data_IF_844650185010
#
_entry.id   IF_844650185010
#
_cell.length_a   1.000
_cell.length_b   1.000
_cell.length_c   1.000
_cell.angle_alpha   90.00
_cell.angle_beta   90.00
_cell.angle_gamma   90.00
#
_symmetry.space_group_name_H-M   'P 1'
#
loop_
_entity.id
_entity.type
_entity.pdbx_description
1 polymer ?
#
# COMPACT_ATOMS: atom_id res chain seq x y z
N UNK A 1 -0.66 13.99 -0.54
CA UNK A 1 0.99 14.55 -1.46
C UNK A 1 1.69 15.23 -0.67
N UNK A 2 0.83 16.40 -0.39
CA UNK A 2 1.63 17.55 -0.59
C UNK A 2 2.30 17.65 1.02
N UNK A 3 1.49 16.82 2.07
CA UNK A 3 1.86 16.83 3.58
C UNK A 3 3.19 15.52 3.81
N UNK A 4 3.52 14.61 2.86
CA UNK A 4 4.46 14.09 3.03
C UNK A 4 5.60 14.46 2.22
N UNK A 5 5.73 15.69 1.10
CA UNK A 5 6.65 16.07 0.79
C UNK A 5 6.91 17.38 1.76
N UNK A 6 6.30 18.22 2.17
CA UNK A 6 6.54 19.30 3.40
C UNK A 6 7.08 18.70 4.54
N UNK A 7 6.99 17.36 4.72
CA UNK A 7 7.82 16.88 6.31
C UNK A 7 9.29 16.69 5.94
N UNK A 8 9.14 15.76 4.39
CA UNK A 8 10.46 15.53 3.89
C UNK A 8 11.52 16.81 3.23
N UNK A 9 10.45 18.19 2.73
CA UNK A 9 11.41 19.00 2.75
C UNK A 9 11.49 19.61 4.13
N UNK A 10 11.09 20.03 4.91
CA UNK A 10 11.44 20.63 6.26
C UNK A 10 12.26 19.84 7.08
N UNK A 11 12.62 17.90 6.94
CA UNK A 11 13.64 17.03 7.24
C UNK A 11 14.89 17.61 6.48
N UNK A 12 14.90 18.92 5.70
CA UNK A 12 15.92 18.61 4.82
C UNK A 12 16.34 18.21 4.13
N UNK A 13 15.23 17.35 3.03
CA UNK A 13 15.29 16.35 1.66
C UNK A 13 16.16 15.09 2.57
N UNK A 14 16.53 14.84 3.50
CA UNK A 14 17.10 13.41 3.16
C UNK A 14 17.36 12.42 2.40
N UNK A 15 18.32 11.86 1.81
CA UNK A 15 18.88 11.24 0.62
C UNK A 15 18.35 9.58 1.09
N UNK A 16 18.44 9.00 2.56
CA UNK A 16 18.00 7.87 3.43
C UNK A 16 16.33 8.02 2.90
N UNK A 17 15.64 8.88 2.81
CA UNK A 17 14.40 8.90 1.99
C UNK A 17 14.22 8.16 1.27
N UNK A 18 13.61 7.23 0.90
CA UNK A 18 13.48 6.48 -0.20
C UNK A 18 11.79 6.57 -1.32
N UNK A 19 11.10 6.46 0.34
CA UNK A 19 9.60 7.24 -0.45
C UNK A 19 8.73 6.34 0.57
N UNK A 20 8.10 5.84 0.44
CA UNK A 20 6.86 5.43 1.61
C UNK A 20 6.53 3.71 1.86
N UNK A 21 5.75 3.68 2.57
CA UNK A 21 5.01 2.04 3.23
C UNK A 21 3.76 2.09 3.08
N UNK A 22 2.97 1.17 2.28
CA UNK A 22 2.13 1.37 2.73
C UNK A 22 1.62 -0.18 2.59
N UNK A 23 0.07 0.16 3.45
CA UNK A 23 -0.71 -1.48 3.94
C UNK A 23 -0.27 -2.10 5.21
N UNK A 24 0.31 -1.15 5.88
CA UNK A 24 1.22 -1.22 7.10
C UNK A 24 -0.27 -1.68 7.90
N UNK A 25 0.13 -3.27 8.31
CA UNK A 25 -1.01 -3.44 9.60
C UNK A 25 -2.49 -3.53 8.64
N UNK A 26 -2.85 -3.79 7.50
CA UNK A 26 -3.69 -3.56 6.72
C UNK A 26 -3.70 -4.90 6.18
N UNK A 27 -5.02 -5.48 4.88
CA UNK A 27 -5.32 -6.41 3.96
C UNK A 27 -5.52 -6.13 2.90
N UNK A 28 -5.27 -5.04 2.39
CA UNK A 28 -5.15 -4.80 0.91
C UNK A 28 -4.54 -6.02 0.14
N UNK A 29 -5.25 -6.49 -1.10
CA UNK A 29 -4.40 -6.79 -2.01
C UNK A 29 -3.16 -6.47 -2.71
N UNK A 30 -2.39 -6.45 -2.84
CA UNK A 30 -0.99 -5.64 -3.60
C UNK A 30 -1.71 -5.50 -5.52
N UNK A 31 -2.12 -6.61 -6.22
CA UNK A 31 -2.81 -6.26 -7.31
C UNK A 31 -4.05 -7.20 -7.85
N UNK A 32 -5.61 -7.10 -7.76
CA UNK A 32 -6.88 -7.86 -8.39
C UNK A 32 -7.63 -6.77 -9.53
N UNK A 33 -7.74 -7.95 -10.21
CA UNK A 33 -9.08 -7.59 -11.07
C UNK A 33 -10.47 -8.92 -11.34
N UNK A 34 -11.58 -8.09 -10.71
CA UNK A 34 -11.65 -6.93 -10.47
C UNK A 34 -11.59 -6.69 -9.27
N UNK A 35 -10.74 -5.21 -9.12
CA UNK A 35 -10.37 -4.08 -7.80
C UNK A 35 -11.38 -4.26 -6.55
N UNK A 36 -10.44 -4.65 -5.47
CA UNK A 36 -10.78 -5.21 -4.13
C UNK A 36 -11.84 -4.58 -3.76
N UNK A 37 -12.14 -3.13 -3.94
CA UNK A 37 -12.89 -3.00 -2.88
C UNK A 37 -14.06 -2.02 -4.38
N UNK A 38 -14.10 -2.68 -5.56
CA UNK A 38 -15.10 -2.45 -6.16
C UNK A 38 -16.77 -2.73 -6.08
N UNK A 39 -16.77 -3.53 -5.29
CA UNK A 39 -18.02 -4.37 -4.58
C UNK A 39 -18.47 -3.71 -3.34
N UNK A 40 -17.41 -2.76 -2.65
CA UNK A 40 -17.40 -2.54 -1.46
C UNK A 40 -18.44 -0.73 -1.16
N UNK A 41 -19.37 -0.50 -0.56
CA UNK A 41 -20.53 0.36 -0.79
C UNK A 41 -20.00 1.65 -0.44
N UNK A 42 -18.98 1.55 0.42
CA UNK A 42 -18.66 2.37 0.58
C UNK A 42 -16.87 2.73 0.46
N UNK A 43 -16.38 2.01 -0.69
CA UNK A 43 -15.43 2.36 -1.64
C UNK A 43 -15.18 2.02 -3.06
N UNK A 44 -16.65 2.12 -3.52
CA UNK A 44 -17.24 2.23 -4.97
C UNK A 44 -16.32 2.99 -5.88
N UNK A 45 -16.04 4.47 -4.88
CA UNK A 45 -15.62 5.22 -5.62
C UNK A 45 -13.94 5.58 -5.79
N UNK A 46 -13.66 4.70 -4.76
CA UNK A 46 -11.82 4.50 -4.28
C UNK A 46 -11.08 4.38 -5.79
N UNK A 47 -10.64 5.04 -7.09
CA UNK A 47 -9.90 4.89 -7.63
C UNK A 47 -8.70 3.57 -7.49
N UNK A 48 -7.97 3.99 -5.89
CA UNK A 48 -6.91 3.34 -5.70
C UNK A 48 -7.71 1.67 -5.11
N UNK A 49 -8.03 0.91 -5.91
CA UNK A 49 -8.88 -0.19 -5.54
C UNK A 49 -8.05 -1.51 -4.96
N UNK A 50 -6.46 -1.47 -5.28
CA UNK A 50 -5.29 -2.27 -4.52
C UNK A 50 -4.14 -1.42 -4.12
N UNK A 51 -3.59 -1.95 -3.61
CA UNK A 51 -1.95 -1.29 -3.26
C UNK A 51 -1.34 -0.34 -4.27
N UNK A 52 -1.07 -1.69 -5.94
CA UNK A 52 -0.22 -1.23 -7.20
C UNK A 52 -0.83 -0.19 -7.69
N UNK A 53 -2.17 0.08 -7.36
CA UNK A 53 -3.06 1.48 -7.83
C UNK A 53 -3.15 2.31 -7.77
N UNK A 54 -2.82 2.14 -5.45
CA UNK A 54 -2.57 3.32 -4.92
C UNK A 54 -0.93 4.07 -4.73
N UNK A 55 -0.52 2.78 -4.76
CA UNK A 55 1.07 3.79 -4.75
C UNK A 55 1.46 3.97 -6.50
N UNK A 56 0.89 3.94 -7.11
CA UNK A 56 0.93 4.51 -8.23
C UNK A 56 0.23 6.22 -8.46
N UNK A 57 -0.91 6.34 -8.02
CA UNK A 57 -1.98 7.89 -8.10
C UNK A 57 -0.76 8.44 -6.62
N UNK A 58 -0.59 7.98 -5.46
CA UNK A 58 0.15 8.68 -4.61
C UNK A 58 1.65 9.04 -5.31
N UNK A 59 2.37 8.04 -5.57
CA UNK A 59 3.63 8.49 -6.20
C UNK A 59 3.83 9.01 -7.37
N UNK A 60 3.25 9.35 -8.17
CA UNK A 60 2.68 10.44 -9.42
C UNK A 60 2.87 11.49 -8.54
N UNK A 61 1.64 11.50 -7.36
CA UNK A 61 1.74 12.94 -6.76
C UNK A 61 2.50 13.56 -5.54
N UNK A 62 3.45 12.56 -5.11
CA UNK A 62 4.86 12.87 -4.65
C UNK A 62 5.94 13.39 -5.50
N UNK A 63 6.11 12.72 -6.54
CA UNK A 63 7.17 13.18 -7.69
C UNK A 63 6.62 14.48 -7.80
N UNK A 64 5.42 14.86 -8.42
CA UNK A 64 5.29 16.30 -9.15
C UNK A 64 5.87 17.06 -7.33
N UNK A 65 5.76 16.71 -6.33
CA UNK A 65 6.23 17.79 -5.68
C UNK A 65 7.72 17.33 -5.01
N UNK A 66 8.43 16.89 -6.00
CA UNK A 66 9.87 16.45 -5.63
C UNK A 66 10.27 15.52 -4.97
N UNK A 67 9.75 15.02 -3.89
CA UNK A 67 9.51 13.88 -3.08
C UNK A 67 10.20 12.48 -3.50
N UNK A 68 11.19 11.39 -3.62
CA UNK A 68 11.14 10.29 -3.73
C UNK A 68 9.78 9.64 -3.14
N UNK A 69 9.38 8.79 -4.59
CA UNK A 69 8.30 8.13 -4.73
C UNK A 69 7.92 6.89 -4.91
N UNK A 70 8.94 5.83 -4.19
CA UNK A 70 8.92 5.03 -3.98
C UNK A 70 8.27 3.78 -3.28
N UNK A 71 8.02 2.59 -3.28
CA UNK A 71 7.34 2.26 -2.10
C UNK A 71 7.86 0.89 -1.79
N UNK A 72 7.33 0.77 -0.43
CA UNK A 72 7.64 -1.17 -0.29
C UNK A 72 6.23 -1.16 0.47
N UNK A 73 5.85 -2.25 0.30
CA UNK A 73 4.38 -2.71 0.67
C UNK A 73 4.36 -3.55 1.62
N UNK A 74 3.53 -3.66 2.31
CA UNK A 74 3.22 -4.67 3.95
C UNK A 74 2.38 -5.74 2.72
N UNK A 75 2.84 -6.93 2.66
CA UNK A 75 2.13 -8.34 2.73
C UNK A 75 1.69 -9.32 3.43
N UNK A 76 2.27 -9.05 5.03
CA UNK A 76 1.83 -9.75 5.35
C UNK A 76 0.77 -10.73 5.99
N UNK A 77 -0.72 -10.52 5.36
CA UNK A 77 -1.51 -10.91 5.78
C UNK A 77 -3.02 -10.76 4.83
N UNK A 78 -1.94 -10.74 3.82
CA UNK A 78 -2.67 -10.38 2.15
C UNK A 78 -3.17 -11.59 1.56
N UNK A 79 -2.56 -12.70 1.83
CA UNK A 79 -2.81 -14.13 1.05
C UNK A 79 -4.39 -14.41 1.10
N UNK A 80 -5.40 -13.65 1.77
CA UNK A 80 -6.51 -14.01 1.65
C UNK A 80 -7.10 -12.69 1.31
N UNK A 81 -7.96 -12.67 0.15
CA UNK A 81 -8.29 -10.97 0.57
C UNK A 81 -10.02 -11.16 0.18
N UNK A 82 -10.83 -10.11 0.44
CA UNK A 82 -12.11 -10.21 -0.06
C UNK A 82 -13.08 -10.88 1.11
N UNK A 83 -12.43 -10.89 2.53
CA UNK A 83 -13.04 -10.96 3.75
C UNK A 83 -13.66 -10.09 4.48
N UNK A 84 -13.87 -8.65 4.11
CA UNK A 84 -14.08 -7.47 4.62
C UNK A 84 -15.39 -7.33 3.94
N UNK A 85 -16.42 -6.79 5.01
CA UNK A 85 -17.62 -6.05 4.73
C UNK A 85 -17.60 -4.63 4.41
N UNK A 86 -16.49 -3.99 4.70
CA UNK A 86 -16.26 -2.38 4.61
C UNK A 86 -14.56 -2.22 5.03
N UNK A 87 -14.44 -1.47 3.70
CA UNK A 87 -12.52 -1.36 4.24
C UNK A 87 -11.90 -0.53 5.15
N UNK A 88 -12.76 0.07 5.67
CA UNK A 88 -12.19 0.38 7.39
C UNK A 88 -12.56 -0.66 8.37
N UNK A 89 -12.51 -1.66 8.11
CA UNK A 89 -12.14 -3.04 8.91
C UNK A 89 -11.13 -3.52 8.80
N UNK A 90 -10.22 -2.87 10.24
CA UNK A 90 -8.59 -3.52 10.39
C UNK A 90 -8.67 -4.50 11.02
N UNK A 91 -9.63 -4.66 11.93
CA UNK A 91 -9.11 -5.34 13.41
C UNK A 91 -9.51 -6.43 13.04
N UNK A 92 -8.37 -6.95 13.22
CA UNK A 92 -8.04 -9.02 13.32
C UNK A 92 -9.60 -9.59 12.08
N UNK A 93 -9.17 -9.48 11.09
CA UNK A 93 -10.02 -9.93 9.85
C UNK A 93 -9.74 -11.45 9.98
N UNK A 94 -10.79 -12.41 10.69
CA UNK A 94 -10.61 -13.75 10.33
C UNK A 94 -10.79 -14.34 9.07
N UNK A 95 -9.97 -15.16 9.04
CA UNK A 95 -9.79 -16.10 7.96
C UNK A 95 -8.55 -15.84 6.85
N UNK A 96 -8.01 -14.76 7.42
CA UNK A 96 -6.85 -13.49 6.54
C UNK A 96 -5.39 -15.13 6.18
N UNK A 97 -4.45 -15.00 5.70
CA UNK A 97 -3.36 -15.62 5.59
C UNK A 97 -2.09 -15.20 5.56
N UNK A 98 -1.17 -15.35 5.21
CA UNK A 98 0.23 -14.97 4.92
C UNK A 98 0.22 -14.64 3.39
N UNK A 99 0.49 -13.55 3.13
CA UNK A 99 0.83 -13.02 2.04
C UNK A 99 1.79 -13.48 0.89
N UNK A 100 2.22 -12.68 0.00
CA UNK A 100 3.72 -12.43 -0.81
C UNK A 100 4.89 -13.07 0.43
N UNK A 101 5.74 -13.59 0.51
CA UNK A 101 6.92 -13.36 1.12
C UNK A 101 7.39 -12.27 0.91
N UNK A 102 8.69 -11.60 1.69
CA UNK A 102 9.14 -10.67 2.05
C UNK A 102 10.20 -10.78 0.47
N UNK A 103 10.18 -10.12 -0.30
CA UNK A 103 11.29 -10.37 -1.89
C UNK A 103 11.13 -8.52 -2.34
N UNK A 104 12.22 -8.59 -3.30
CA UNK A 104 12.63 -6.90 -3.77
C UNK A 104 11.91 -7.73 -5.76
N UNK A 105 12.15 -9.05 -5.96
CA UNK A 105 11.09 -9.57 -6.76
C UNK A 105 10.07 -8.91 -7.23
N UNK A 106 9.39 -7.84 -7.69
CA UNK A 106 8.17 -7.42 -7.66
C UNK A 106 7.65 -6.95 -9.32
N UNK A 107 6.83 -7.15 -9.38
CA UNK A 107 6.35 -6.55 -10.97
C UNK A 107 6.33 -5.45 -11.33
N UNK A 108 6.71 -3.96 -10.67
CA UNK A 108 6.39 -3.02 -10.41
C UNK A 108 7.23 -2.50 -10.39
N UNK A 109 7.93 -1.06 -11.17
CA UNK A 109 9.18 -0.40 -10.58
C UNK A 109 8.93 0.57 -9.90
N UNK A 110 7.67 0.97 -9.06
CA UNK A 110 7.18 1.66 -8.01
C UNK A 110 7.33 0.77 -6.80
N UNK A 111 7.90 -0.14 -6.51
CA UNK A 111 7.51 -1.09 -5.64
C UNK A 111 8.81 -1.96 -5.66
N UNK A 112 9.85 -0.77 -4.41
CA UNK A 112 11.07 -1.56 -4.13
C UNK A 112 11.21 -3.13 -3.55
N UNK A 113 10.04 -3.16 -3.22
CA UNK A 113 9.78 -4.66 -1.95
C UNK A 113 8.31 -5.05 -1.50
N UNK A 114 8.08 -6.06 -1.43
CA UNK A 114 7.26 -6.68 -0.51
C UNK A 114 7.73 -7.03 0.85
N UNK A 115 7.28 -6.26 1.84
CA UNK A 115 7.31 -6.54 3.19
C UNK A 115 6.60 -7.09 4.40
N UNK A 116 7.15 -7.31 4.97
CA UNK A 116 6.08 -8.02 6.48
C UNK A 116 6.40 -7.43 7.62
N UNK A 117 5.45 -6.37 7.44
CA UNK A 117 5.96 -5.14 8.49
C UNK A 117 4.99 -5.72 9.75
N UNK A 118 4.08 -5.83 9.72
CA UNK A 118 3.36 -6.60 10.68
C UNK A 118 3.35 -7.82 10.87
N UNK A 119 3.79 -8.32 12.14
CA UNK A 119 3.95 -9.58 12.41
C UNK A 119 2.10 -10.28 12.95
N UNK A 120 1.75 -11.08 12.00
CA UNK A 120 0.95 -11.59 12.23
C UNK A 120 0.81 -12.65 12.81
N UNK A 121 -0.10 -12.90 14.12
CA UNK A 121 -0.37 -13.31 14.73
C UNK A 121 -0.97 -12.98 16.06
#
# INVERSE_FOLDING_TARGET
AEVFADVWKAAGKPKSCKGIVTNVSNWNAWSMIPGEFENFKDAQYNKAQDEKRYIHFLGAQLAVNGMPNHAIVDTSRNGRVGLRTYGGNWCNVNGAGFGIRPTSETDDDLCDAFVWVEVGG
#
